data_IF_053403880316
#
_entry.id   IF_053403880316
#
_cell.length_a   1.000
_cell.length_b   1.000
_cell.length_c   1.000
_cell.angle_alpha   90.00
_cell.angle_beta   90.00
_cell.angle_gamma   90.00
#
_symmetry.space_group_name_H-M   'P 1'
#
loop_
_entity.id
_entity.type
_entity.pdbx_description
1 polymer ?
#
# COMPACT_ATOMS: atom_id res chain seq x y z
N UNK A 1 12.27 18.28 -0.11
CA UNK A 1 11.48 16.76 0.25
C UNK A 1 11.39 16.49 2.32
N UNK A 2 12.26 17.08 2.98
CA UNK A 2 11.68 16.88 4.18
C UNK A 2 10.61 17.12 4.86
N UNK A 3 9.56 17.97 4.37
CA UNK A 3 8.71 18.35 5.01
C UNK A 3 7.53 17.21 4.47
N UNK A 4 7.28 17.02 3.97
CA UNK A 4 6.54 15.50 3.57
C UNK A 4 6.61 14.49 3.92
N UNK A 5 8.31 14.00 4.31
CA UNK A 5 8.17 13.35 5.36
C UNK A 5 8.39 13.37 6.93
N UNK A 6 8.84 14.76 7.17
CA UNK A 6 8.18 15.18 8.50
C UNK A 6 6.61 14.91 8.77
N UNK A 7 5.79 15.55 7.82
CA UNK A 7 4.07 15.15 8.10
C UNK A 7 3.79 13.70 7.71
N UNK A 8 4.71 12.94 6.99
CA UNK A 8 4.17 11.26 6.93
C UNK A 8 4.75 10.87 8.08
N UNK A 9 6.07 11.01 9.38
CA UNK A 9 6.28 10.82 10.28
C UNK A 9 5.57 11.21 11.21
N UNK A 10 4.25 11.53 11.55
CA UNK A 10 3.56 11.94 12.55
C UNK A 10 1.88 11.21 12.07
N UNK A 11 1.93 10.09 11.05
CA UNK A 11 0.73 9.03 10.66
C UNK A 11 1.23 8.22 11.38
N UNK A 12 -0.59 7.29 12.04
CA UNK A 12 -0.44 6.58 13.12
C UNK A 12 -0.74 5.65 12.06
N UNK A 13 0.90 4.37 11.49
CA UNK A 13 0.01 3.40 10.79
C UNK A 13 -0.39 2.28 10.82
N UNK A 14 -1.13 2.16 12.29
CA UNK A 14 -1.99 0.88 12.04
C UNK A 14 -3.23 1.17 12.35
N UNK A 15 -3.73 2.69 12.89
CA UNK A 15 -4.95 3.61 13.08
C UNK A 15 -4.91 4.81 12.24
N UNK A 16 -4.68 4.77 10.75
CA UNK A 16 -4.40 6.39 10.13
C UNK A 16 -5.06 7.35 10.46
N UNK A 17 -6.55 7.15 10.45
CA UNK A 17 -7.80 8.03 11.08
C UNK A 17 -7.52 8.58 12.63
N UNK A 18 -6.65 8.47 13.42
CA UNK A 18 -6.13 8.82 14.48
C UNK A 18 -5.01 9.63 14.18
N UNK A 19 -4.45 9.73 13.23
CA UNK A 19 -3.47 10.93 12.67
C UNK A 19 -3.91 12.19 13.26
N UNK A 20 -3.00 13.09 13.65
CA UNK A 20 -3.54 14.13 14.18
C UNK A 20 -3.76 14.91 12.83
N UNK A 21 -5.04 15.62 13.00
CA UNK A 21 -5.48 16.28 11.59
C UNK A 21 -6.21 15.68 10.59
N UNK A 22 -6.34 14.08 11.09
CA UNK A 22 -6.14 13.36 10.14
C UNK A 22 -7.54 13.47 9.03
N UNK A 23 -8.74 14.21 9.78
CA UNK A 23 -10.10 14.56 8.72
C UNK A 23 -9.51 15.74 7.65
N UNK A 24 -8.78 16.51 7.99
CA UNK A 24 -8.30 17.70 7.29
C UNK A 24 -7.72 17.11 6.44
N UNK A 25 -6.38 16.10 6.46
CA UNK A 25 -5.63 15.42 5.66
C UNK A 25 -5.96 14.49 4.54
N UNK A 26 -7.08 13.85 4.76
CA UNK A 26 -7.69 12.98 4.16
C UNK A 26 -8.77 13.58 3.46
N UNK A 27 -9.03 14.67 3.84
CA UNK A 27 -9.91 15.90 2.94
C UNK A 27 -9.54 16.54 1.71
N UNK A 28 -7.82 16.51 1.71
CA UNK A 28 -7.56 16.70 0.67
C UNK A 28 -6.81 16.14 -0.30
N UNK A 29 -6.39 16.00 -1.54
CA UNK A 29 -6.41 15.38 -2.71
C UNK A 29 -4.15 15.97 -2.54
N UNK A 30 -3.51 14.94 -2.54
CA UNK A 30 -1.79 14.84 -2.57
C UNK A 30 -1.64 16.18 -3.51
N UNK A 31 -2.84 16.43 -4.75
CA UNK A 31 -1.93 17.19 -5.81
C UNK A 31 -2.76 18.86 -5.15
N UNK A 32 -2.94 18.88 -4.24
CA UNK A 32 -3.42 19.90 -3.48
C UNK A 32 -2.38 20.59 -2.77
N UNK A 33 -2.22 19.43 -2.00
CA UNK A 33 -1.06 19.92 -1.04
C UNK A 33 0.23 20.12 -2.03
N UNK A 34 0.52 19.05 -2.64
CA UNK A 34 1.86 19.55 -3.88
C UNK A 34 1.75 20.64 -4.58
N UNK A 35 0.37 21.21 -4.81
CA UNK A 35 0.32 22.48 -5.09
C UNK A 35 0.85 24.24 -4.55
N UNK A 36 0.23 23.06 -2.79
CA UNK A 36 0.36 24.55 -2.26
C UNK A 36 2.16 24.80 -1.67
N UNK A 37 2.70 23.87 -1.86
CA UNK A 37 4.44 23.60 -1.47
C UNK A 37 5.59 23.84 -2.89
N UNK A 38 4.86 23.46 -3.82
CA UNK A 38 6.02 23.71 -5.47
C UNK A 38 5.25 25.40 -6.08
N UNK A 39 6.68 26.30 -6.37
CA UNK A 39 6.22 27.55 -6.78
C UNK A 39 6.82 27.12 -8.44
N UNK A 40 7.29 26.00 -9.00
CA UNK A 40 8.15 25.67 -10.07
C UNK A 40 6.89 24.70 -11.43
N UNK A 41 6.51 24.76 -12.45
CA UNK A 41 6.33 23.83 -13.11
C UNK A 41 6.56 22.83 -13.86
N UNK A 42 8.19 22.63 -13.65
CA UNK A 42 9.31 21.46 -13.66
C UNK A 42 8.85 20.93 -12.60
N UNK A 43 8.64 21.32 -11.90
CA UNK A 43 9.01 20.33 -10.43
C UNK A 43 7.13 19.23 -10.22
N UNK A 44 6.17 20.05 -10.62
CA UNK A 44 5.22 19.47 -11.04
C UNK A 44 5.24 18.61 -12.25
N UNK A 45 5.42 18.87 -13.33
CA UNK A 45 5.65 17.77 -14.25
C UNK A 45 6.61 16.43 -13.97
N UNK A 46 7.83 16.49 -12.85
CA UNK A 46 7.78 15.52 -12.81
C UNK A 46 7.10 14.42 -11.76
N UNK A 47 6.29 15.08 -10.78
CA UNK A 47 5.76 14.39 -9.90
C UNK A 47 4.29 14.17 -11.00
N UNK A 48 3.67 14.55 -11.63
CA UNK A 48 2.74 13.52 -12.64
C UNK A 48 3.28 12.74 -13.30
N UNK A 49 4.57 12.67 -13.63
CA UNK A 49 5.26 11.46 -13.85
C UNK A 49 5.57 10.45 -12.96
N UNK A 50 5.88 10.87 -11.85
CA UNK A 50 6.37 9.60 -10.77
C UNK A 50 5.41 9.15 -10.03
N UNK A 51 4.09 9.81 -9.59
CA UNK A 51 3.02 9.38 -9.18
C UNK A 51 2.14 8.48 -9.65
N UNK A 52 1.96 7.84 -10.90
CA UNK A 52 1.38 6.97 -11.67
C UNK A 52 2.07 5.67 -11.66
N UNK A 53 3.56 6.15 -11.50
CA UNK A 53 4.70 5.02 -11.45
C UNK A 53 4.63 4.56 -9.89
N UNK A 54 4.34 5.07 -8.89
CA UNK A 54 4.34 4.28 -7.40
C UNK A 54 3.18 4.07 -7.11
N UNK A 55 2.15 5.11 -7.50
CA UNK A 55 0.64 4.45 -6.54
C UNK A 55 -0.12 4.28 -7.74
N UNK A 56 -0.23 4.09 -9.50
CA UNK A 56 -0.75 3.84 -9.96
C UNK A 56 -2.46 4.73 -10.28
N UNK A 57 -2.19 5.91 -10.21
CA UNK A 57 -3.23 7.05 -9.51
C UNK A 57 -2.57 8.05 -10.23
N UNK A 58 -3.11 9.61 -10.61
CA UNK A 58 -2.92 10.79 -10.59
C UNK A 58 -2.98 10.85 -9.75
N UNK A 59 -2.34 12.36 -9.24
CA UNK A 59 -1.86 13.11 -7.51
C UNK A 59 -3.32 13.64 -7.52
N UNK A 60 -4.79 14.07 -8.27
CA UNK A 60 -5.81 14.43 -7.83
C UNK A 60 -6.90 13.23 -7.23
N UNK A 61 -6.36 11.98 -7.52
CA UNK A 61 -7.11 11.00 -6.72
C UNK A 61 -6.50 10.56 -5.04
N UNK A 62 -5.37 10.28 -4.57
CA UNK A 62 -5.31 10.18 -3.65
C UNK A 62 -5.34 10.68 -2.47
N UNK A 63 -6.13 10.45 -1.61
CA UNK A 63 -6.21 11.43 -0.20
C UNK A 63 -4.64 11.58 0.07
N UNK A 64 -4.12 13.15 0.69
CA UNK A 64 -2.92 13.40 1.45
C UNK A 64 -2.40 12.14 2.55
N UNK A 65 -3.45 11.80 3.48
CA UNK A 65 -3.58 10.69 4.40
C UNK A 65 -2.66 9.75 4.03
N UNK A 66 -3.31 9.25 2.87
CA UNK A 66 -3.04 7.51 2.12
C UNK A 66 -1.49 8.28 1.53
N UNK A 67 -1.85 9.20 0.86
CA UNK A 67 0.12 9.25 0.60
C UNK A 67 0.62 9.49 1.76
N UNK A 68 0.33 10.07 2.72
CA UNK A 68 1.68 9.99 3.89
C UNK A 68 1.87 8.86 4.47
N UNK A 69 0.68 7.29 4.56
CA UNK A 69 0.45 6.72 5.37
C UNK A 69 1.71 5.68 3.88
N UNK A 70 1.50 6.18 2.83
CA UNK A 70 1.97 4.97 1.82
C UNK A 70 3.81 5.06 2.20
N UNK A 71 4.46 6.96 2.56
CA UNK A 71 5.49 6.70 2.99
C UNK A 71 5.92 6.74 4.09
N UNK A 72 4.99 6.75 5.24
CA UNK A 72 5.13 6.17 6.47
C UNK A 72 5.53 4.85 6.38
N UNK A 73 5.03 3.89 5.91
CA UNK A 73 4.79 2.35 6.00
C UNK A 73 6.45 1.94 5.22
N UNK A 74 6.86 2.43 4.52
CA UNK A 74 8.01 2.31 3.90
C UNK A 74 9.48 2.61 4.89
N UNK A 75 8.95 2.32 6.06
CA UNK A 75 10.01 2.04 6.93
C UNK A 75 10.47 0.98 7.25
N UNK A 76 11.93 0.26 8.16
CA UNK A 76 12.02 -0.70 8.51
C UNK A 76 12.51 -0.77 10.05
N UNK A 77 12.88 -2.02 10.57
CA UNK A 77 13.94 -2.21 11.37
C UNK A 77 14.73 -0.67 11.85
N UNK A 78 15.43 -0.11 11.41
CA UNK A 78 16.33 0.74 10.85
C UNK A 78 15.75 2.29 10.87
N UNK A 79 14.89 2.52 10.66
CA UNK A 79 13.98 3.80 10.46
C UNK A 79 12.93 4.42 9.95
N UNK A 80 12.13 5.32 10.23
CA UNK A 80 10.83 5.36 9.71
C UNK A 80 10.83 5.69 8.18
N UNK A 81 9.86 5.65 8.02
CA UNK A 81 9.60 5.57 6.57
C UNK A 81 9.53 7.08 5.92
N UNK A 82 10.12 7.34 4.66
CA UNK A 82 10.59 8.43 3.79
C UNK A 82 9.99 8.28 2.45
N UNK A 83 9.74 9.22 1.39
CA UNK A 83 9.45 9.50 0.14
C UNK A 83 10.85 8.70 -0.27
N UNK A 84 12.45 9.29 -0.18
CA UNK A 84 13.28 8.31 -1.04
C UNK A 84 13.49 7.13 -0.64
N UNK A 85 13.11 6.74 0.72
CA UNK A 85 13.05 5.20 0.53
C UNK A 85 11.93 4.13 -0.02
N UNK A 86 10.46 4.89 -0.45
CA UNK A 86 9.90 4.44 -1.00
C UNK A 86 9.99 4.33 -2.59
N UNK A 87 10.70 5.49 -3.06
CA UNK A 87 11.10 5.71 -4.47
C UNK A 87 12.43 5.21 -4.98
N UNK A 88 13.28 4.77 -3.68
CA UNK A 88 14.96 4.69 -4.21
C UNK A 88 15.06 3.50 -4.85
N UNK A 89 16.27 3.59 -5.42
CA UNK A 89 17.09 1.91 -5.45
C UNK A 89 17.70 1.55 -4.98
N UNK A 90 18.96 2.21 -4.75
CA UNK A 90 19.79 1.77 -3.51
C UNK A 90 19.43 1.62 -2.21
N UNK A 91 19.14 0.97 -1.58
CA UNK A 91 19.19 0.91 -0.08
C UNK A 91 17.39 1.20 -0.17
N UNK A 92 16.58 1.39 -0.87
CA UNK A 92 15.17 2.35 -1.01
C UNK A 92 14.60 0.31 -1.15
N UNK A 93 13.04 0.63 -1.26
CA UNK A 93 11.81 -0.18 -1.70
C UNK A 93 12.40 -1.02 -3.35
N UNK A 94 13.09 -0.51 -3.74
CA UNK A 94 13.66 -0.63 -5.38
C UNK A 94 14.49 -1.45 -5.84
N UNK A 95 15.27 -1.66 -4.27
CA UNK A 95 16.79 -2.28 -4.40
C UNK A 95 17.22 -3.30 -4.69
N UNK A 96 16.10 -4.39 -4.32
CA UNK A 96 16.74 -5.55 -4.78
C UNK A 96 15.28 -7.00 -5.42
N UNK A 97 15.80 -7.96 -6.08
CA UNK A 97 15.22 -8.50 -6.87
C UNK A 97 15.05 -10.20 -6.62
N UNK A 98 14.00 -10.85 -6.19
CA UNK A 98 14.25 -12.27 -6.10
C UNK A 98 14.42 -13.36 -7.88
N UNK A 99 15.55 -13.28 -7.15
CA UNK A 99 16.25 -14.32 -8.41
C UNK A 99 15.31 -15.51 -8.81
N UNK A 100 15.07 -15.88 -9.61
CA UNK A 100 13.88 -16.60 -10.89
C UNK A 100 11.98 -15.86 -10.51
N UNK A 101 12.04 -14.85 -9.93
CA UNK A 101 10.74 -14.14 -9.75
C UNK A 101 10.30 -14.31 -8.59
N UNK A 102 9.71 -13.50 -8.54
CA UNK A 102 8.99 -12.84 -6.69
C UNK A 102 7.55 -14.48 -6.59
N UNK A 103 7.22 -14.71 -7.66
CA UNK A 103 5.91 -15.75 -7.91
C UNK A 103 6.38 -17.50 -6.85
N UNK A 104 7.40 -17.33 -6.88
CA UNK A 104 8.28 -18.67 -6.61
C UNK A 104 7.36 -18.46 -4.95
N UNK A 105 7.30 -16.92 -4.49
CA UNK A 105 7.18 -16.75 -3.21
C UNK A 105 5.82 -17.54 -2.29
N UNK A 106 4.64 -17.60 -3.54
CA UNK A 106 3.64 -17.91 -3.15
C UNK A 106 3.51 -19.61 -4.14
N UNK A 107 4.23 -20.05 -5.01
CA UNK A 107 4.60 -21.25 -5.20
C UNK A 107 5.13 -22.38 -4.38
N UNK A 108 6.21 -22.01 -3.87
CA UNK A 108 7.03 -22.98 -2.60
C UNK A 108 5.88 -23.07 -1.43
N UNK A 109 5.29 -21.94 -1.07
CA UNK A 109 4.49 -22.05 -0.26
C UNK A 109 3.27 -23.00 -0.12
N UNK A 110 2.44 -22.37 -1.82
CA UNK A 110 1.51 -23.98 -2.14
C UNK A 110 2.17 -25.17 -2.05
N UNK A 111 3.49 -25.24 -2.52
CA UNK A 111 3.89 -26.51 -2.17
C UNK A 111 3.80 -27.34 -0.63
N UNK A 112 4.52 -26.30 0.60
CA UNK A 112 4.61 -26.89 1.13
C UNK A 112 2.85 -27.22 2.44
N UNK A 113 1.83 -26.26 1.47
CA UNK A 113 0.55 -26.37 2.14
C UNK A 113 0.05 -27.69 1.91
N UNK A 114 0.56 -28.09 0.45
CA UNK A 114 -0.15 -29.06 -0.27
C UNK A 114 -1.40 -29.12 -0.90
N UNK A 115 -1.38 -29.23 -2.30
CA UNK A 115 -2.41 -29.19 -3.33
C UNK A 115 -3.98 -29.68 -3.19
N UNK A 116 -3.92 -30.29 -2.31
CA UNK A 116 -5.20 -30.84 -1.62
C UNK A 116 -5.77 -29.37 -0.60
N UNK A 117 -4.92 -28.78 -0.10
CA UNK A 117 -5.52 -27.56 0.35
C UNK A 117 -5.61 -26.58 -0.13
N UNK A 118 -5.76 -26.36 -1.50
CA UNK A 118 -5.41 -25.13 -2.30
C UNK A 118 -6.50 -25.32 -3.79
N UNK A 119 -7.64 -24.26 -3.50
CA UNK A 119 -9.15 -24.39 -4.30
C UNK A 119 -8.77 -23.56 -5.66
N UNK A 120 -7.93 -23.55 -6.60
CA UNK A 120 -7.91 -22.85 -7.67
C UNK A 120 -8.75 -22.55 -8.71
N UNK A 121 -9.38 -21.16 -9.13
CA UNK A 121 -9.91 -21.34 -10.24
C UNK A 121 -11.86 -21.19 -8.95
N UNK A 122 -11.40 -21.21 -7.75
CA UNK A 122 -12.95 -21.67 -6.86
C UNK A 122 -12.63 -19.85 -6.19
N UNK A 123 -13.74 -19.22 -7.04
CA UNK A 123 -13.82 -17.58 -6.41
C UNK A 123 -15.00 -18.00 -5.06
N UNK A 124 -14.48 -17.08 -4.37
CA UNK A 124 -15.52 -17.21 -3.05
C UNK A 124 -16.63 -16.10 -3.20
N UNK A 125 -17.43 -16.56 -2.94
CA UNK A 125 -19.06 -15.82 -3.42
C UNK A 125 -19.70 -15.45 -2.25
N UNK A 126 -19.95 -16.03 -1.16
CA UNK A 126 -20.11 -15.79 0.24
C UNK A 126 -19.77 -15.93 0.98
N UNK A 127 -19.52 -15.34 2.42
CA UNK A 127 -18.96 -15.67 3.52
C UNK A 127 -19.95 -15.15 4.28
N UNK A 128 -20.46 -16.63 5.81
CA UNK A 128 -20.97 -16.23 6.75
C UNK A 128 -20.74 -16.66 8.10
N UNK A 129 -21.42 -15.72 8.71
CA UNK A 129 -20.81 -16.50 10.43
C UNK A 129 -22.05 -17.20 10.40
N UNK A 130 -22.40 -18.54 11.17
CA UNK A 130 -23.26 -18.63 11.44
C UNK A 130 -22.96 -19.71 12.94
N UNK A 131 -23.94 -19.51 13.78
CA UNK A 131 -23.38 -19.81 15.07
C UNK A 131 -21.88 -19.45 15.90
N UNK A 132 -21.16 -20.23 15.95
CA UNK A 132 -19.50 -19.56 16.03
C UNK A 132 -18.34 -20.32 14.93
N UNK A 133 -19.09 -20.78 14.26
CA UNK A 133 -17.98 -21.00 12.44
C UNK A 133 -18.23 -19.83 10.93
N UNK A 134 -17.39 -19.73 10.32
CA UNK A 134 -17.34 -18.80 9.12
C UNK A 134 -17.57 -20.27 7.74
N UNK A 135 -18.64 -19.91 7.45
CA UNK A 135 -19.31 -20.93 6.48
C UNK A 135 -18.58 -20.04 4.95
N UNK A 136 -17.58 -20.10 3.92
CA UNK A 136 -17.56 -19.42 2.62
C UNK A 136 -17.64 -20.56 1.95
N UNK A 137 -18.60 -20.07 0.87
CA UNK A 137 -19.22 -20.64 0.19
C UNK A 137 -18.87 -20.08 -1.49
N UNK A 138 -18.35 -20.98 -2.46
CA UNK A 138 -18.07 -20.44 -4.12
C UNK A 138 -19.39 -21.65 -4.62
N UNK A 139 -19.13 -21.59 -5.99
CA UNK A 139 -20.03 -22.47 -7.27
C UNK A 139 -19.93 -23.39 -6.78
N UNK A 140 -18.76 -23.73 -6.49
CA UNK A 140 -18.41 -25.52 -6.60
C UNK A 140 -17.70 -26.10 -5.01
N UNK A 141 -17.65 -25.35 -4.11
CA UNK A 141 -17.15 -26.31 -2.53
C UNK A 141 -17.64 -25.15 -1.94
N UNK A 142 -18.46 -25.46 -0.46
CA UNK A 142 -18.53 -24.89 0.39
C UNK A 142 -18.01 -25.41 1.96
N UNK A 143 -16.66 -24.78 2.47
CA UNK A 143 -16.14 -24.60 3.65
C UNK A 143 -16.22 -24.27 4.92
N UNK A 144 -16.40 -24.55 5.60
CA UNK A 144 -16.62 -24.25 7.40
C UNK A 144 -15.36 -24.47 8.48
N UNK A 145 -14.86 -23.25 8.87
CA UNK A 145 -13.77 -22.89 9.40
C UNK A 145 -14.56 -22.74 10.91
#
# INVERSE_FOLDING_TARGET
>A
MTDINNLASTVDLEEPWNTPNATALDSMTLETYVNSKLSTADSRVLLDVAIPAILSTEMREPSLLYSLWCIAAAGDETGPGTINRLIGVDGGAQDSRVSGGTQLLATLLAERLGSENIYLNTPVRKVQLKESRYIVSSDEITISA
#
